data_IF_154814176258
#
_entry.id   IF_154814176258
#
_cell.length_a   1.000
_cell.length_b   1.000
_cell.length_c   1.000
_cell.angle_alpha   90.00
_cell.angle_beta   90.00
_cell.angle_gamma   90.00
#
_symmetry.space_group_name_H-M   'P 1'
#
loop_
_entity.id
_entity.type
_entity.pdbx_description
1 polymer ?
#
# COMPACT_ATOMS: atom_id res chain seq x y z
N UNK A 1 -19.43 -0.85 5.57
CA UNK A 1 -19.05 -1.02 7.08
C UNK A 1 -17.77 -0.34 7.50
N UNK A 2 -17.91 0.59 8.55
CA UNK A 2 -16.67 1.22 8.62
C UNK A 2 -15.54 0.56 9.43
N UNK A 3 -14.55 0.23 8.47
CA UNK A 3 -13.11 -0.01 9.20
C UNK A 3 -12.70 0.84 9.89
N UNK A 4 -12.84 0.95 11.12
CA UNK A 4 -12.22 1.57 12.08
C UNK A 4 -10.86 1.00 12.22
N UNK A 5 -9.49 0.83 12.12
CA UNK A 5 -8.42 0.43 11.86
C UNK A 5 -8.27 0.71 13.16
N UNK A 6 -8.29 -0.08 14.39
CA UNK A 6 -7.78 0.09 15.97
C UNK A 6 -6.06 0.41 15.94
N UNK A 7 -5.84 1.82 16.62
CA UNK A 7 -4.59 2.10 16.54
C UNK A 7 -3.54 0.63 16.84
N UNK A 8 -2.67 0.35 16.12
CA UNK A 8 -1.54 -0.80 16.59
C UNK A 8 -0.97 -0.57 17.23
N UNK A 9 -0.76 -0.96 18.84
CA UNK A 9 0.15 -1.26 19.56
C UNK A 9 1.29 -0.71 19.56
N UNK A 10 2.57 -0.05 20.39
CA UNK A 10 3.97 0.24 19.83
C UNK A 10 4.54 -0.84 18.45
N UNK A 11 4.30 -0.34 17.43
CA UNK A 11 4.66 -1.08 16.36
C UNK A 11 6.14 -1.18 16.59
N UNK A 12 7.17 -2.39 16.27
CA UNK A 12 8.76 -2.24 16.37
C UNK A 12 9.24 -1.39 15.47
N UNK A 13 10.64 -0.91 15.77
CA UNK A 13 11.42 -0.09 14.50
C UNK A 13 12.30 -0.98 14.38
N UNK A 14 12.17 -1.81 12.68
CA UNK A 14 12.84 -2.50 12.68
C UNK A 14 14.32 -1.52 12.17
N UNK A 15 15.34 -2.23 12.74
CA UNK A 15 16.77 -1.53 12.96
C UNK A 15 17.77 -1.96 11.84
N UNK A 16 17.81 -3.26 10.81
CA UNK A 16 18.86 -3.22 9.90
C UNK A 16 18.07 -4.43 9.29
N UNK A 17 19.36 -4.24 8.02
CA UNK A 17 19.01 -5.34 6.73
C UNK A 17 18.65 -6.61 7.22
N UNK A 18 19.76 -7.39 7.80
CA UNK A 18 19.29 -8.63 8.74
C UNK A 18 17.84 -8.93 9.96
N UNK A 19 17.57 -8.27 10.04
CA UNK A 19 16.54 -7.96 11.36
C UNK A 19 15.31 -8.32 10.29
N UNK A 20 15.04 -7.24 9.10
CA UNK A 20 13.71 -7.01 8.28
C UNK A 20 13.80 -9.02 7.45
N UNK A 21 14.90 -9.22 7.19
CA UNK A 21 14.79 -10.66 6.77
C UNK A 21 14.51 -11.88 7.78
N UNK A 22 15.00 -11.49 8.85
CA UNK A 22 14.70 -12.70 9.68
C UNK A 22 13.00 -12.65 10.03
N UNK A 23 12.65 -11.36 10.38
CA UNK A 23 11.59 -11.18 10.47
C UNK A 23 10.29 -11.27 9.60
N UNK A 24 11.00 -11.18 8.40
CA UNK A 24 10.17 -11.56 7.02
C UNK A 24 9.81 -13.36 6.75
N UNK A 25 11.36 -14.03 7.32
CA UNK A 25 10.98 -15.52 7.42
C UNK A 25 10.31 -15.53 8.43
N UNK A 26 10.33 -15.25 9.52
CA UNK A 26 8.91 -15.64 10.23
C UNK A 26 7.74 -15.71 10.12
N UNK A 27 7.57 -14.70 9.51
CA UNK A 27 6.14 -14.14 9.02
C UNK A 27 5.86 -15.42 7.67
N UNK A 28 6.77 -15.36 6.56
CA UNK A 28 6.55 -16.06 5.58
C UNK A 28 6.13 -17.68 6.17
N UNK A 29 6.51 -18.23 7.04
CA UNK A 29 6.21 -19.24 8.09
C UNK A 29 4.58 -19.48 8.18
N UNK A 30 4.00 -18.27 9.12
CA UNK A 30 2.64 -18.50 9.75
C UNK A 30 1.84 -17.99 7.90
N UNK A 31 2.06 -17.26 7.48
CA UNK A 31 1.95 -16.99 6.26
C UNK A 31 1.34 -18.38 5.05
N UNK A 32 1.97 -18.88 5.14
CA UNK A 32 1.92 -20.21 4.43
C UNK A 32 1.31 -21.32 5.08
N UNK A 33 1.02 -21.46 5.88
CA UNK A 33 0.41 -22.10 7.09
C UNK A 33 -1.73 -22.51 6.21
N UNK A 34 -1.97 -21.63 5.57
CA UNK A 34 -3.28 -21.67 5.13
C UNK A 34 -3.28 -20.82 3.40
N UNK A 35 -2.20 -20.82 2.74
CA UNK A 35 -1.96 -19.62 1.64
C UNK A 35 -3.02 -20.25 0.23
N UNK A 36 -3.24 -21.57 0.24
CA UNK A 36 -3.51 -22.55 -0.78
C UNK A 36 -5.46 -22.38 -0.69
N UNK A 37 -5.61 -22.59 0.78
CA UNK A 37 -6.87 -22.28 1.41
C UNK A 37 -7.80 -21.01 1.37
N UNK A 38 -6.97 -20.22 1.92
CA UNK A 38 -7.23 -18.83 1.58
C UNK A 38 -7.43 -18.20 0.53
N UNK A 39 -6.43 -18.56 -0.70
CA UNK A 39 -6.69 -18.55 -2.23
C UNK A 39 -7.96 -19.54 -2.50
N UNK A 40 -8.09 -20.50 -2.56
CA UNK A 40 -8.90 -21.49 -2.92
C UNK A 40 -10.57 -20.64 -2.65
N UNK A 41 -10.73 -20.35 -1.57
CA UNK A 41 -11.96 -19.49 -0.95
C UNK A 41 -12.19 -18.20 -1.27
N UNK A 42 -10.90 -17.49 -1.71
CA UNK A 42 -10.88 -15.67 -1.70
C UNK A 42 -11.01 -15.29 -0.15
N UNK A 43 -10.76 -15.68 0.40
CA UNK A 43 -10.50 -15.22 2.05
C UNK A 43 -9.83 -14.34 2.23
N UNK A 44 -10.41 -12.85 2.30
CA UNK A 44 -9.37 -11.64 2.19
C UNK A 44 -8.33 -11.62 3.17
N UNK A 45 -7.01 -11.50 3.16
CA UNK A 45 -5.90 -11.94 4.08
C UNK A 45 -5.67 -10.46 5.27
N UNK A 46 -7.37 -9.80 5.89
CA UNK A 46 -6.83 -8.94 7.17
C UNK A 46 -6.00 -8.92 8.27
N UNK A 47 -6.22 -10.64 8.72
CA UNK A 47 -5.60 -10.89 9.85
C UNK A 47 -3.86 -11.38 9.87
N UNK A 48 -3.75 -11.75 8.30
CA UNK A 48 -2.48 -12.00 7.75
C UNK A 48 -1.71 -10.14 7.67
N UNK A 49 -2.72 -9.62 6.90
CA UNK A 49 -2.12 -8.13 6.83
C UNK A 49 -1.88 -7.14 8.01
N UNK A 50 -2.23 -7.40 9.31
CA UNK A 50 -2.16 -7.41 10.67
C UNK A 50 -0.95 -7.53 11.11
N UNK A 51 -0.71 -9.06 10.94
CA UNK A 51 0.59 -9.65 11.37
C UNK A 51 1.51 -8.89 11.20
N UNK A 52 1.54 -8.96 9.29
CA UNK A 52 2.66 -7.78 8.73
C UNK A 52 2.69 -6.44 9.34
N UNK A 53 1.61 -5.81 9.98
CA UNK A 53 1.29 -4.20 9.69
C UNK A 53 2.25 -4.12 11.84
N UNK A 54 1.86 -5.51 12.75
CA UNK A 54 2.96 -5.42 13.75
C UNK A 54 3.84 -5.98 13.83
N UNK A 55 4.78 -6.55 12.71
CA UNK A 55 6.26 -6.68 12.36
C UNK A 55 7.14 -5.71 12.35
N UNK A 56 6.40 -4.50 11.56
CA UNK A 56 7.31 -3.39 11.59
C UNK A 56 7.62 -3.39 10.27
N UNK A 57 7.58 -4.17 9.16
CA UNK A 57 8.15 -4.51 7.99
C UNK A 57 7.30 -3.35 6.99
N UNK A 58 6.69 -2.90 7.29
CA UNK A 58 5.92 -1.98 6.43
C UNK A 58 7.27 -0.40 6.46
N UNK A 59 7.47 -0.46 7.24
CA UNK A 59 8.76 0.92 7.91
C UNK A 59 10.12 0.97 7.18
N UNK A 60 10.25 -0.52 6.43
CA UNK A 60 11.61 -0.90 6.42
C UNK A 60 12.43 -0.02 5.45
N UNK A 61 11.78 0.29 4.73
CA UNK A 61 12.20 0.97 3.55
C UNK A 61 12.26 2.96 3.79
N UNK A 62 11.79 2.90 5.13
CA UNK A 62 11.70 4.65 5.75
C UNK A 62 12.74 4.44 5.86
N UNK A 63 13.22 6.26 5.19
CA UNK A 63 14.85 6.43 5.37
C UNK A 63 15.41 6.97 6.98
N UNK A 64 16.47 6.40 7.26
CA UNK A 64 16.97 6.54 9.13
C UNK A 64 17.01 8.02 9.35
N UNK A 65 16.72 9.08 8.43
CA UNK A 65 16.38 10.35 9.02
C UNK A 65 15.42 10.69 9.43
N UNK A 66 14.38 9.64 9.34
CA UNK A 66 13.29 10.00 9.71
C UNK A 66 12.54 8.67 10.45
N UNK A 67 13.42 7.97 10.97
CA UNK A 67 13.32 6.92 11.82
C UNK A 67 13.14 5.96 11.67
N UNK A 68 13.32 5.15 10.49
CA UNK A 68 13.33 4.05 9.71
C UNK A 68 14.55 3.17 9.72
N UNK A 69 14.90 1.66 8.91
CA UNK A 69 15.68 1.37 8.73
C UNK A 69 16.27 1.25 7.76
N UNK A 70 15.58 2.10 6.63
CA UNK A 70 16.28 2.60 5.65
C UNK A 70 17.06 1.51 4.67
N UNK A 71 16.81 0.23 4.80
CA UNK A 71 17.33 -1.01 3.94
C UNK A 71 17.69 -0.97 2.83
N UNK A 72 18.70 -1.82 2.03
CA UNK A 72 18.76 -1.31 0.60
C UNK A 72 17.47 -2.31 -0.02
N UNK A 73 17.84 -1.94 -1.51
CA UNK A 73 16.99 -2.01 -2.40
C UNK A 73 16.84 -3.94 -2.70
N UNK A 74 18.04 -4.23 -2.35
CA UNK A 74 18.17 -5.71 -2.25
C UNK A 74 17.91 -6.26 -1.08
N UNK A 75 17.74 -6.02 0.04
CA UNK A 75 16.60 -6.36 1.15
C UNK A 75 15.28 -6.35 0.87
N UNK A 76 15.10 -5.00 0.77
CA UNK A 76 13.80 -5.15 0.07
C UNK A 76 13.53 -6.49 -0.95
N UNK A 77 13.73 -6.13 -1.76
CA UNK A 77 13.34 -7.34 -2.90
C UNK A 77 13.40 -8.79 -2.39
N UNK A 78 14.25 -8.95 -1.67
CA UNK A 78 14.36 -10.34 -0.78
C UNK A 78 12.98 -10.86 0.21
N UNK A 79 12.93 -9.63 1.25
CA UNK A 79 11.76 -9.39 1.91
C UNK A 79 10.49 -9.69 0.95
N UNK A 80 10.62 -9.06 0.11
CA UNK A 80 9.04 -9.22 -0.99
C UNK A 80 9.48 -10.53 -1.52
N UNK A 81 10.41 -11.10 -1.67
CA UNK A 81 10.02 -12.52 -2.46
C UNK A 81 10.22 -13.75 -1.58
N UNK A 82 10.28 -13.91 0.09
CA UNK A 82 10.45 -14.52 1.19
C UNK A 82 8.94 -14.32 1.54
N UNK A 83 7.81 -13.28 1.44
CA UNK A 83 6.20 -13.15 1.46
C UNK A 83 6.14 -13.90 0.26
N UNK A 84 6.12 -13.34 -0.96
CA UNK A 84 5.57 -14.29 -2.41
C UNK A 84 5.79 -15.57 -2.59
N UNK A 85 7.12 -16.03 -2.00
CA UNK A 85 6.96 -17.78 -1.68
C UNK A 85 6.03 -18.26 -0.52
N UNK A 86 5.61 -17.66 -0.09
CA UNK A 86 4.91 -18.05 1.38
C UNK A 86 3.24 -18.27 0.47
N UNK A 87 2.87 -16.85 0.25
CA UNK A 87 1.34 -16.72 -0.20
C UNK A 87 1.81 -15.48 -1.51
N UNK A 88 1.57 -15.70 -2.48
CA UNK A 88 1.94 -14.76 -3.58
C UNK A 88 0.86 -13.50 -3.31
N UNK A 89 0.05 -13.35 -2.93
CA UNK A 89 -1.12 -12.39 -2.87
C UNK A 89 -0.48 -11.07 -1.79
N UNK A 90 -0.16 -11.86 -0.62
CA UNK A 90 1.04 -11.10 0.30
C UNK A 90 1.58 -10.36 -0.24
N UNK A 91 2.77 -11.00 -0.47
CA UNK A 91 3.36 -10.88 -1.94
C UNK A 91 3.51 -9.25 -2.96
N UNK A 92 2.32 -9.34 -3.10
CA UNK A 92 2.26 -8.50 -4.21
C UNK A 92 1.68 -7.07 -3.81
N UNK A 93 0.32 -7.11 -2.60
CA UNK A 93 0.27 -5.99 -2.15
C UNK A 93 1.33 -5.15 -1.34
N UNK A 94 2.06 -5.48 -0.94
CA UNK A 94 3.04 -4.29 -0.23
C UNK A 94 4.31 -3.83 -1.34
N UNK A 95 4.12 -4.52 -2.63
CA UNK A 95 4.80 -4.00 -3.61
C UNK A 95 4.06 -2.36 -3.45
N UNK A 96 2.81 -1.75 -3.92
CA UNK A 96 2.28 -1.17 -3.84
C UNK A 96 2.76 0.07 -2.74
N UNK A 97 2.50 -0.26 -1.77
CA UNK A 97 2.80 0.54 -0.47
C UNK A 97 4.88 0.80 -0.90
N UNK A 98 5.47 0.03 -1.30
CA UNK A 98 7.07 0.23 -0.98
C UNK A 98 7.18 1.48 -2.41
N UNK A 99 6.40 1.22 -3.54
CA UNK A 99 6.04 1.88 -4.57
C UNK A 99 5.76 3.36 -4.04
N UNK A 100 4.67 3.61 -2.86
CA UNK A 100 4.34 4.77 -3.06
C UNK A 100 5.50 5.44 -1.79
N UNK A 101 5.88 5.04 -1.05
CA UNK A 101 7.21 5.75 -0.17
C UNK A 101 8.28 6.06 -1.21
N UNK A 102 8.45 5.26 -1.96
CA UNK A 102 9.84 5.21 -2.72
C UNK A 102 9.34 7.17 -3.45
N UNK A 103 8.00 7.07 -4.30
CA UNK A 103 7.37 7.67 -4.80
C UNK A 103 7.93 9.23 -3.90
N UNK A 104 7.62 9.22 -2.30
CA UNK A 104 7.37 10.35 -1.53
C UNK A 104 9.13 10.68 -1.50
N UNK A 105 9.98 9.45 -1.69
CA UNK A 105 11.25 9.87 -0.73
C UNK A 105 11.48 10.82 -1.84
N UNK A 106 11.48 10.45 -3.13
CA UNK A 106 11.82 11.65 -4.22
C UNK A 106 11.40 12.83 -4.37
N UNK A 107 9.72 13.10 -4.37
CA UNK A 107 8.99 13.87 -4.79
C UNK A 107 8.28 14.85 -3.57
N UNK A 108 8.33 13.84 -2.76
CA UNK A 108 7.64 14.58 -1.11
C UNK A 108 8.39 15.79 -0.35
N UNK A 109 8.09 16.95 0.19
CA UNK A 109 8.37 18.00 0.63
C UNK A 109 8.80 17.16 1.58
N UNK A 110 9.33 17.67 2.82
CA UNK A 110 10.19 17.68 3.69
C UNK A 110 9.26 17.31 4.99
N UNK A 111 7.93 17.91 4.77
CA UNK A 111 6.61 18.16 5.65
C UNK A 111 6.06 16.76 5.42
N UNK A 112 5.89 16.55 3.94
CA UNK A 112 5.07 15.23 3.43
C UNK A 112 5.78 14.07 4.04
N UNK A 113 7.06 14.26 3.87
CA UNK A 113 7.69 13.04 4.31
C UNK A 113 7.57 12.63 5.77
N UNK A 114 7.69 13.32 6.75
CA UNK A 114 7.97 13.24 8.21
C UNK A 114 6.63 13.17 8.29
N UNK A 115 5.37 13.17 7.99
CA UNK A 115 3.92 13.19 8.04
C UNK A 115 3.65 11.95 8.11
N UNK A 116 4.43 11.29 6.83
CA UNK A 116 3.69 10.04 5.98
C UNK A 116 4.30 8.89 6.43
N UNK A 117 5.91 9.45 7.12
CA UNK A 117 7.02 7.99 7.44
C UNK A 117 6.10 7.79 8.54
N UNK A 118 6.09 8.81 9.60
CA UNK A 118 5.36 8.69 10.98
C UNK A 118 4.37 7.62 10.94
N UNK A 119 3.31 8.02 9.73
CA UNK A 119 2.00 7.20 9.70
C UNK A 119 2.18 5.50 9.68
N UNK A 120 3.52 5.71 8.84
CA UNK A 120 4.02 3.94 8.36
C UNK A 120 4.47 3.45 9.48
N UNK A 121 5.53 3.76 9.98
CA UNK A 121 6.17 3.30 11.25
C UNK A 121 5.25 3.03 12.01
N UNK A 122 4.29 3.82 12.46
CA UNK A 122 3.07 3.38 13.45
C UNK A 122 2.17 2.10 12.73
N UNK A 123 1.95 1.33 11.71
CA UNK A 123 1.83 0.47 11.10
C UNK A 123 0.70 0.55 10.01
N UNK A 124 0.62 2.05 9.41
CA UNK A 124 -0.19 2.28 8.83
C UNK A 124 0.34 1.73 7.25
N UNK A 125 -0.94 0.93 6.39
CA UNK A 125 0.02 0.46 5.00
C UNK A 125 -0.74 1.79 3.73
N UNK A 126 -0.16 1.69 2.49
CA UNK A 126 -0.92 1.98 1.58
C UNK A 126 -1.03 0.86 0.33
N UNK A 127 -2.25 1.57 0.09
CA UNK A 127 -2.56 0.59 -1.19
C UNK A 127 -2.16 1.52 -2.27
N UNK A 128 -2.92 1.33 -4.08
CA UNK A 128 -2.71 2.09 -5.16
C UNK A 128 -3.93 2.39 -5.50
N UNK A 129 -3.51 3.60 -6.63
CA UNK A 129 -5.72 3.64 -7.37
C UNK A 129 -4.66 4.27 -8.59
N UNK A 130 -3.88 2.80 -9.29
CA UNK A 130 -3.24 3.98 -10.33
C UNK A 130 -3.80 3.95 -11.72
N UNK A 131 -4.34 2.59 -12.45
CA UNK A 131 -4.64 2.60 -13.48
C UNK A 131 -6.21 2.56 -13.86
N UNK A 132 -6.59 2.96 -15.32
CA UNK A 132 -7.52 4.04 -15.35
C UNK A 132 -7.91 2.71 -16.63
N UNK A 133 -9.12 2.35 -17.26
CA UNK A 133 -9.35 1.74 -18.51
C UNK A 133 -10.28 2.95 -19.34
N UNK A 134 -10.07 2.35 -20.62
CA UNK A 134 -10.99 3.12 -21.58
C UNK A 134 -9.97 4.67 -21.89
N UNK A 135 -8.47 4.60 -21.39
CA UNK A 135 -7.75 5.76 -22.07
C UNK A 135 -6.68 5.13 -23.71
N UNK A 136 -6.77 6.11 -24.26
CA UNK A 136 -5.74 5.93 -25.24
C UNK A 136 -4.44 5.10 -25.10
N UNK A 137 -3.80 4.90 -23.67
CA UNK A 137 -2.30 4.81 -23.66
C UNK A 137 -2.49 4.37 -22.07
N UNK A 138 -1.64 3.50 -21.76
CA UNK A 138 -1.68 3.34 -20.03
C UNK A 138 -0.99 3.90 -18.94
N UNK A 139 -0.72 5.34 -19.69
CA UNK A 139 0.03 6.29 -19.18
C UNK A 139 -0.87 7.57 -18.94
N UNK A 140 -2.22 7.70 -20.32
CA UNK A 140 -3.13 8.63 -19.95
C UNK A 140 -3.74 8.45 -18.22
N UNK A 141 -3.92 9.37 -17.93
CA UNK A 141 -4.79 10.25 -16.57
C UNK A 141 -6.37 10.70 -17.01
N UNK A 142 -6.93 10.68 -16.48
CA UNK A 142 -8.14 10.97 -16.54
C UNK A 142 -9.00 11.39 -15.52
N UNK A 143 -7.98 10.76 -14.24
CA UNK A 143 -8.88 11.44 -12.96
C UNK A 143 -8.49 12.52 -12.51
N UNK A 144 -9.17 13.62 -12.56
CA UNK A 144 -8.47 15.33 -12.06
C UNK A 144 -9.10 15.55 -10.40
N UNK A 145 -7.98 16.15 -10.26
CA UNK A 145 -7.42 16.86 -9.59
C UNK A 145 -7.91 18.46 -9.80
N UNK A 146 -8.74 18.95 -9.18
CA UNK A 146 -9.28 20.20 -9.03
C UNK A 146 -9.55 21.01 -7.70
N UNK A 147 -8.83 22.16 -7.80
CA UNK A 147 -8.82 23.58 -6.53
C UNK A 147 -10.12 22.98 -5.57
N UNK A 148 -10.69 23.35 -4.36
CA UNK A 148 -11.54 23.05 -3.55
C UNK A 148 -11.52 24.01 -2.13
N UNK A 149 -11.57 25.04 -2.58
CA UNK A 149 -11.12 25.85 -1.51
C UNK A 149 -9.76 25.73 -0.76
N UNK A 150 -9.18 25.58 0.30
CA UNK A 150 -8.14 25.64 0.60
C UNK A 150 -7.70 23.92 0.85
N UNK A 151 -8.32 23.30 0.18
CA UNK A 151 -8.42 21.85 -0.86
C UNK A 151 -8.14 20.97 -1.85
N UNK A 152 -8.35 20.04 -1.75
CA UNK A 152 -8.62 19.65 -3.39
C UNK A 152 -9.98 18.63 -3.98
N UNK A 153 -9.94 18.22 -4.37
CA UNK A 153 -11.21 17.42 -5.41
C UNK A 153 -10.71 16.38 -5.89
N UNK A 154 -10.98 14.97 -5.84
CA UNK A 154 -10.70 14.28 -6.78
C UNK A 154 -11.68 13.47 -7.55
N UNK A 155 -12.13 13.54 -9.02
CA UNK A 155 -13.42 12.87 -9.54
C UNK A 155 -12.40 12.15 -10.37
N UNK A 156 -13.05 10.83 -10.54
CA UNK A 156 -12.55 9.53 -11.26
C UNK A 156 -13.07 8.24 -11.01
N UNK A 157 -11.97 7.23 -11.79
CA UNK A 157 -12.75 5.94 -11.28
C UNK A 157 -11.20 4.90 -11.58
N UNK A 158 -10.71 4.49 -10.67
CA UNK A 158 -9.95 3.58 -10.93
C UNK A 158 -9.87 2.31 -10.58
N UNK A 159 -9.39 1.16 -11.39
CA UNK A 159 -8.95 0.53 -11.70
C UNK A 159 -7.62 -0.52 -11.29
N UNK A 160 -7.77 -2.08 -10.67
CA UNK A 160 -6.96 -2.95 -10.76
C UNK A 160 -6.20 -2.45 -9.05
N UNK A 161 -6.78 -1.61 -8.41
CA UNK A 161 -6.43 -0.87 -6.57
C UNK A 161 -5.87 -1.70 -5.96
N UNK A 162 -4.84 -2.64 -6.02
CA UNK A 162 -4.11 -3.49 -5.21
C UNK A 162 -3.97 -3.24 -3.93
N UNK A 163 -4.39 -3.88 -2.61
CA UNK A 163 -4.53 -3.71 -1.57
C UNK A 163 -5.12 -2.18 -1.24
N UNK A 164 -6.04 -1.74 -1.76
CA UNK A 164 -7.18 -0.42 -1.41
C UNK A 164 -7.63 -0.85 -0.77
N UNK A 165 -8.34 -2.38 -0.83
CA UNK A 165 -9.35 -2.58 0.24
C UNK A 165 -9.07 -2.39 1.75
N UNK A 166 -7.58 -2.86 2.26
CA UNK A 166 -6.66 -2.67 3.47
C UNK A 166 -6.02 -1.88 3.69
N UNK A 167 -5.79 -0.69 3.07
CA UNK A 167 -5.25 0.34 3.46
C UNK A 167 -5.61 1.44 4.43
N UNK A 168 -4.67 2.36 4.96
CA UNK A 168 -4.88 3.54 5.34
C UNK A 168 -5.15 4.86 4.32
N UNK A 169 -3.91 4.89 3.37
CA UNK A 169 -4.37 6.07 2.54
C UNK A 169 -3.78 4.86 1.28
N UNK A 170 -4.53 5.69 0.22
CA UNK A 170 -4.40 5.26 -1.26
C UNK A 170 -3.85 6.40 -2.06
N UNK A 171 -2.45 5.83 -2.83
CA UNK A 171 -1.73 7.05 -3.31
C UNK A 171 -2.67 6.77 -4.71
N UNK A 172 -3.16 7.86 -5.26
CA UNK A 172 -4.08 7.62 -6.89
C UNK A 172 -2.97 8.74 -7.47
N UNK A 173 -3.29 7.86 -8.49
CA UNK A 173 -2.70 9.22 -9.60
C UNK A 173 -3.48 10.18 -10.35
N UNK A 174 -3.56 11.17 -10.09
CA UNK A 174 -4.42 12.63 -10.54
C UNK A 174 -4.02 12.66 -11.47
N UNK A 175 -4.50 14.53 -12.68
CA UNK A 175 -4.09 15.17 -13.00
C UNK A 175 -4.86 16.09 -13.08
N UNK A 176 -3.96 17.26 -12.74
CA UNK A 176 -4.58 18.75 -12.63
C UNK A 176 -5.43 19.43 -14.24
N UNK A 177 -5.83 20.76 -13.37
CA UNK A 177 -6.35 21.44 -14.92
C UNK A 177 -5.28 22.21 -15.70
N UNK A 178 -4.01 22.08 -15.64
CA UNK A 178 -3.12 22.26 -16.46
C UNK A 178 -2.30 21.18 -16.77
N UNK A 179 -2.89 19.91 -16.87
CA UNK A 179 -2.11 18.60 -17.38
C UNK A 179 -0.95 18.05 -16.63
N UNK A 180 -0.55 18.60 -15.24
CA UNK A 180 0.33 18.04 -14.39
C UNK A 180 -0.06 16.89 -13.85
N UNK A 181 0.46 15.90 -13.84
CA UNK A 181 0.17 14.51 -13.26
C UNK A 181 0.96 14.51 -11.47
N UNK A 182 0.29 14.04 -10.59
CA UNK A 182 0.15 14.27 -9.43
C UNK A 182 -0.18 12.91 -9.05
N UNK A 183 0.66 12.37 -7.43
CA UNK A 183 0.46 11.27 -6.85
C UNK A 183 -0.22 11.59 -5.19
N UNK A 184 -1.27 11.68 -5.09
CA UNK A 184 -2.33 11.91 -3.97
C UNK A 184 -2.40 11.07 -3.20
N UNK A 185 -2.06 11.44 -2.01
CA UNK A 185 -2.42 10.16 -0.96
C UNK A 185 -3.21 10.15 -0.34
N UNK A 186 -4.45 9.57 -0.92
CA UNK A 186 -6.26 9.81 -0.34
C UNK A 186 -5.96 8.79 1.05
N UNK A 187 -7.06 9.88 2.15
CA UNK A 187 -7.22 8.77 3.31
C UNK A 187 -8.67 8.19 2.47
N UNK A 188 -8.65 6.50 3.38
CA UNK A 188 -9.05 5.50 3.21
C UNK A 188 -10.67 5.55 3.59
N UNK A 189 -10.87 7.19 4.47
CA UNK A 189 -11.69 7.43 4.82
C UNK A 189 -12.61 8.74 4.62
N UNK A 190 -12.00 9.24 3.23
CA UNK A 190 -12.23 10.21 2.68
C UNK A 190 -13.77 10.09 2.19
N UNK A 191 -14.51 11.12 2.97
CA UNK A 191 -15.98 11.62 1.98
C UNK A 191 -15.88 11.22 0.29
N UNK A 192 -16.97 10.54 0.18
CA UNK A 192 -17.04 10.17 -1.26
C UNK A 192 -16.37 9.42 -2.22
N UNK A 193 -15.35 8.92 -1.36
CA UNK A 193 -14.14 7.63 -1.85
C UNK A 193 -15.06 5.86 -1.32
N UNK A 194 -14.88 5.43 -2.75
CA UNK A 194 -15.72 4.15 -2.73
C UNK A 194 -14.29 3.33 -3.00
N UNK A 195 -14.05 2.31 -2.26
CA UNK A 195 -13.36 1.35 -2.93
C UNK A 195 -14.37 0.00 -2.87
N UNK A 196 -13.90 -0.57 -4.16
CA UNK A 196 -15.46 -1.70 -4.44
C UNK A 196 -14.64 -3.06 -4.45
N UNK A 197 -14.70 -4.41 -3.69
CA UNK A 197 -14.16 -5.70 -3.85
C UNK A 197 -15.10 -6.22 -5.14
N UNK A 198 -14.36 -6.05 -6.42
CA UNK A 198 -15.12 -6.22 -7.77
C UNK A 198 -13.39 -6.92 -8.32
N UNK A 199 -12.67 -7.28 -7.75
CA UNK A 199 -11.74 -8.53 -7.68
C UNK A 199 -11.87 -10.10 -8.23
N UNK A 200 -11.91 -10.29 -9.23
CA UNK A 200 -12.11 -11.46 -9.77
C UNK A 200 -10.78 -12.35 -10.61
N UNK A 201 -10.19 -12.17 -10.17
CA UNK A 201 -8.91 -12.61 -11.11
C UNK A 201 -8.48 -14.24 -10.83
N UNK A 202 -8.19 -15.26 -12.20
CA UNK A 202 -7.86 -16.00 -12.20
C UNK A 202 -6.42 -16.23 -10.83
N UNK A 203 -5.56 -15.88 -10.80
CA UNK A 203 -4.59 -15.81 -9.61
C UNK A 203 -4.68 -14.78 -8.30
N UNK A 204 -3.65 -14.71 -7.44
CA UNK A 204 -3.67 -13.87 -6.56
C UNK A 204 -5.11 -13.18 -6.16
N UNK A 205 -6.16 -14.16 -5.90
CA UNK A 205 -7.25 -13.53 -5.71
C UNK A 205 -7.89 -12.92 -4.69
N UNK A 206 -6.94 -13.06 -3.83
CA UNK A 206 -7.28 -12.10 -2.19
C UNK A 206 -6.36 -11.15 -2.34
N UNK A 207 -5.53 -10.13 -3.48
CA UNK A 207 -5.14 -8.76 -3.69
C UNK A 207 -5.94 -7.64 -2.64
N UNK A 208 -7.36 -8.24 -3.53
CA UNK A 208 -8.41 -6.86 -3.51
C UNK A 208 -7.94 -6.18 -4.26
N UNK A 209 -7.54 -6.65 -5.37
CA UNK A 209 -7.16 -5.22 -6.71
C UNK A 209 -8.23 -5.11 -8.01
N UNK A 210 -9.11 -4.66 -6.60
CA UNK A 210 -10.74 -4.21 -7.44
C UNK A 210 -10.91 -2.70 -7.73
N UNK A 211 -12.02 -1.91 -8.07
CA UNK A 211 -11.94 -0.71 -8.59
C UNK A 211 -12.79 0.20 -7.36
N UNK A 212 -12.61 1.52 -7.73
CA UNK A 212 -13.21 2.40 -7.19
C UNK A 212 -13.19 3.82 -7.44
#
# INVERSE_FOLDING_TARGET
MSHSSQPHGNVPVISSDAEALAIAEEIAVQLRQDSVLRDRERRLPHAELELFSRSGLWGISVPKAFGGAGVSSVTLARVIARIAQADASLGQIPQNHFYGLEVLRVTGTPEQQQRLYAEVLAGKRFGNALAELGTKTASQRTTALTRDGAGYRINGRKFYATGALYAQRIPTSVVDEHGAQHLAFVHADSSGLRVIDDWSGFGQRTTGSGSG
#
